data_IF_095682522300
#
_entry.id   IF_095682522300
#
_cell.length_a   1.000
_cell.length_b   1.000
_cell.length_c   1.000
_cell.angle_alpha   90.00
_cell.angle_beta   90.00
_cell.angle_gamma   90.00
#
_symmetry.space_group_name_H-M   'P 1'
#
loop_
_entity.id
_entity.type
_entity.pdbx_description
1 polymer ?
#
# COMPACT_ATOMS: atom_id res chain seq x y z
N UNK A 1 -14.61 -9.87 -20.46
CA UNK A 1 -14.55 -9.87 -19.31
C UNK A 1 -15.67 -9.11 -18.61
N UNK A 2 -16.27 -9.73 -17.52
CA UNK A 2 -16.95 -9.08 -16.54
C UNK A 2 -15.46 -8.37 -15.60
N UNK A 3 -15.89 -7.00 -15.37
CA UNK A 3 -15.23 -6.05 -14.39
C UNK A 3 -15.04 -7.29 -13.09
N UNK A 4 -14.37 -7.18 -12.56
CA UNK A 4 -13.94 -7.71 -10.90
C UNK A 4 -15.41 -7.52 -10.51
N UNK A 5 -15.95 -8.11 -9.68
CA UNK A 5 -17.14 -8.03 -8.87
C UNK A 5 -17.19 -7.18 -7.76
N UNK A 6 -17.32 -5.98 -7.62
CA UNK A 6 -17.02 -5.67 -6.51
C UNK A 6 -18.69 -5.96 -5.16
N UNK A 7 -19.10 -6.50 -5.69
CA UNK A 7 -20.55 -7.42 -4.71
C UNK A 7 -20.37 -8.55 -4.78
N UNK A 8 -19.23 -9.39 -4.83
CA UNK A 8 -18.41 -10.99 -3.77
C UNK A 8 -17.06 -10.46 -3.65
N UNK A 9 -16.99 -10.45 -2.45
CA UNK A 9 -15.80 -10.33 -1.79
C UNK A 9 -14.59 -11.51 -1.79
N UNK A 10 -15.40 -12.74 -2.30
CA UNK A 10 -14.81 -14.09 -2.25
C UNK A 10 -14.78 -14.20 -3.78
N UNK A 11 -14.91 -13.60 -4.76
CA UNK A 11 -15.18 -14.07 -5.92
C UNK A 11 -13.15 -14.32 -6.38
N UNK A 12 -13.01 -15.38 -7.33
CA UNK A 12 -11.69 -15.34 -7.63
C UNK A 12 -11.69 -14.47 -8.92
N UNK A 13 -11.22 -13.67 -8.88
CA UNK A 13 -10.47 -12.83 -9.93
C UNK A 13 -9.54 -13.00 -10.75
N UNK A 14 -9.42 -13.14 -12.06
CA UNK A 14 -8.54 -13.65 -12.54
C UNK A 14 -7.21 -12.43 -13.34
N UNK A 15 -6.10 -12.36 -13.35
CA UNK A 15 -5.08 -11.55 -13.55
C UNK A 15 -5.24 -9.74 -13.22
N UNK A 16 -6.11 -9.71 -12.25
CA UNK A 16 -6.47 -8.26 -11.86
C UNK A 16 -5.05 -7.38 -12.10
N UNK A 17 -5.10 -6.52 -12.35
CA UNK A 17 -4.40 -5.20 -12.28
C UNK A 17 -4.24 -4.22 -11.64
N UNK A 18 -3.56 -3.90 -10.90
CA UNK A 18 -3.54 -3.16 -9.62
C UNK A 18 -2.34 -2.43 -9.81
N UNK A 19 -2.00 -0.96 -8.72
CA UNK A 19 -1.41 -0.46 -7.74
C UNK A 19 -1.23 -0.67 -6.47
N UNK A 20 -0.24 -0.51 -5.71
CA UNK A 20 0.31 -1.01 -4.49
C UNK A 20 -0.51 0.48 -3.40
N UNK A 21 -0.25 1.54 -3.50
CA UNK A 21 -1.12 2.44 -3.00
C UNK A 21 -0.78 3.97 -3.25
N UNK A 22 0.51 3.99 -2.83
CA UNK A 22 0.69 5.39 -2.95
C UNK A 22 1.97 5.83 -4.34
N UNK A 23 1.03 7.76 -4.43
CA UNK A 23 1.87 8.44 -5.62
C UNK A 23 2.06 9.57 -4.95
N UNK A 24 3.13 9.52 -5.88
CA UNK A 24 4.00 11.54 -5.43
C UNK A 24 2.61 12.63 -5.21
N UNK A 25 2.74 12.87 -4.60
CA UNK A 25 2.05 14.42 -4.13
C UNK A 25 2.31 15.20 -5.19
N UNK A 26 1.49 16.01 -5.56
CA UNK A 26 2.44 17.23 -6.96
C UNK A 26 2.38 18.36 -5.87
N UNK A 27 2.92 19.32 -6.17
CA UNK A 27 3.52 20.61 -5.08
C UNK A 27 2.10 21.38 -4.95
N UNK A 28 0.78 21.38 -6.05
CA UNK A 28 0.11 22.52 -5.88
C UNK A 28 -1.04 21.84 -4.96
N UNK A 29 -0.68 20.75 -4.32
CA UNK A 29 -1.33 19.90 -2.90
C UNK A 29 -0.50 20.36 -1.90
N UNK A 30 0.91 20.08 -2.21
CA UNK A 30 1.92 20.16 -0.96
C UNK A 30 1.95 21.13 -0.62
N UNK A 31 1.87 22.40 -1.26
CA UNK A 31 2.48 23.75 -0.93
C UNK A 31 1.28 24.46 0.41
N UNK A 32 0.11 24.30 -0.06
CA UNK A 32 -1.11 24.92 1.07
C UNK A 32 -0.81 24.10 1.70
N UNK A 33 -0.62 22.90 2.48
CA UNK A 33 -0.76 22.02 3.54
C UNK A 33 0.42 22.47 4.20
N UNK A 34 1.60 23.29 3.64
CA UNK A 34 3.03 23.77 3.98
C UNK A 34 2.90 25.38 4.60
N UNK A 35 1.87 26.11 3.80
CA UNK A 35 1.47 27.28 4.20
C UNK A 35 2.60 27.72 2.68
N UNK A 36 2.55 27.45 1.95
CA UNK A 36 4.28 28.03 1.23
C UNK A 36 3.17 28.53 -0.36
N UNK A 37 3.63 29.12 -1.04
CA UNK A 37 2.97 29.70 -2.07
C UNK A 37 2.65 28.82 -3.58
N UNK A 38 1.60 28.62 -3.98
CA UNK A 38 1.62 27.98 -5.33
C UNK A 38 2.05 28.65 -6.43
N UNK A 39 2.68 28.30 -7.50
CA UNK A 39 3.35 29.04 -8.23
C UNK A 39 2.28 28.84 -9.65
N UNK A 40 3.26 29.83 -10.43
CA UNK A 40 2.32 29.83 -11.94
C UNK A 40 2.92 28.03 -12.33
N UNK A 41 4.27 27.33 -12.48
CA UNK A 41 4.62 26.52 -12.55
C UNK A 41 3.61 25.32 -12.07
N UNK A 42 3.32 25.17 -10.73
CA UNK A 42 2.29 24.41 -10.28
C UNK A 42 0.79 24.49 -10.99
N UNK A 43 0.66 25.44 -10.87
CA UNK A 43 -0.90 25.67 -11.79
C UNK A 43 -0.81 24.95 -13.03
N UNK A 44 0.17 25.46 -13.79
CA UNK A 44 0.86 24.84 -15.54
C UNK A 44 0.52 23.24 -15.30
N UNK A 45 1.43 22.83 -14.31
CA UNK A 45 1.32 21.08 -14.31
C UNK A 45 0.35 20.84 -14.28
N UNK A 46 -0.71 21.46 -13.35
CA UNK A 46 -1.85 20.96 -12.94
C UNK A 46 -3.34 20.85 -13.59
N UNK A 47 -3.11 22.06 -14.82
CA UNK A 47 -3.63 22.11 -16.15
C UNK A 47 -3.53 21.30 -16.90
N UNK A 48 -2.24 20.57 -17.10
CA UNK A 48 -1.84 19.82 -18.50
C UNK A 48 -1.92 18.73 -17.76
N UNK A 49 -1.78 18.15 -16.56
CA UNK A 49 -2.35 16.87 -16.18
C UNK A 49 -4.65 16.81 -16.45
N UNK A 50 -4.75 17.81 -15.80
CA UNK A 50 -6.48 17.98 -16.40
C UNK A 50 -6.55 17.75 -17.55
N UNK A 51 -5.86 18.24 -18.82
CA UNK A 51 -6.18 18.14 -20.05
C UNK A 51 -5.99 16.97 -20.50
N UNK A 52 -4.93 16.54 -19.84
CA UNK A 52 -4.29 15.40 -20.38
C UNK A 52 -5.00 13.76 -19.69
N UNK A 53 -5.93 14.46 -18.75
CA UNK A 53 -6.86 13.12 -17.97
C UNK A 53 -8.29 13.05 -18.70
N UNK A 54 -8.43 14.36 -18.94
CA UNK A 54 -9.63 14.34 -19.67
C UNK A 54 -10.68 15.08 -18.56
N UNK A 55 -10.46 15.75 -17.71
CA UNK A 55 -11.34 15.74 -16.81
C UNK A 55 -12.09 17.13 -16.24
N UNK A 56 -11.70 18.52 -17.53
CA UNK A 56 -12.71 19.35 -17.97
C UNK A 56 -13.40 19.78 -16.48
N UNK A 57 -14.47 19.94 -16.74
CA UNK A 57 -15.02 21.23 -15.71
C UNK A 57 -15.16 20.30 -14.50
N UNK A 58 -15.07 19.25 -13.74
CA UNK A 58 -14.44 18.55 -12.69
C UNK A 58 -13.70 19.73 -11.92
N UNK A 59 -12.51 19.73 -12.64
CA UNK A 59 -11.50 20.51 -11.75
C UNK A 59 -11.45 22.21 -12.05
N UNK A 60 -12.38 22.47 -12.37
CA UNK A 60 -12.88 23.92 -12.40
C UNK A 60 -13.01 24.50 -10.98
N UNK A 61 -13.29 23.97 -9.78
CA UNK A 61 -13.32 24.70 -9.07
C UNK A 61 -11.73 24.85 -8.04
N UNK A 62 -10.90 23.91 -8.53
CA UNK A 62 -9.30 24.25 -8.19
C UNK A 62 -8.50 25.33 -8.69
N UNK A 63 -9.12 25.55 -10.22
CA UNK A 63 -8.57 26.44 -11.23
C UNK A 63 -9.38 27.94 -10.81
N UNK A 64 -10.53 27.92 -10.33
CA UNK A 64 -11.06 29.22 -10.00
C UNK A 64 -9.91 29.50 -8.69
N UNK A 65 -10.34 28.92 -7.47
CA UNK A 65 -9.59 28.93 -6.25
C UNK A 65 -8.02 29.77 -6.39
N UNK A 66 -7.11 28.80 -7.32
CA UNK A 66 -6.11 29.28 -8.07
C UNK A 66 -5.90 30.85 -8.88
N UNK A 67 -7.11 30.87 -9.23
CA UNK A 67 -7.15 32.33 -10.05
C UNK A 67 -7.39 33.40 -9.37
N UNK A 68 -8.06 33.12 -8.10
CA UNK A 68 -8.38 33.74 -6.70
C UNK A 68 -7.44 34.13 -5.90
N UNK A 69 -6.71 33.32 -5.25
CA UNK A 69 -5.51 33.22 -4.60
C UNK A 69 -4.02 32.07 -4.39
N UNK A 70 -3.34 32.37 -4.31
CA UNK A 70 -1.85 31.73 -4.34
C UNK A 70 -1.41 31.24 -3.16
N UNK A 71 -2.05 31.55 -1.86
CA UNK A 71 -1.59 31.47 -0.50
C UNK A 71 -2.61 31.59 0.32
N UNK A 72 -2.23 31.25 1.69
CA UNK A 72 -2.94 31.72 2.64
C UNK A 72 -4.41 30.78 2.62
N UNK A 73 -4.31 29.50 2.33
CA UNK A 73 -5.92 28.89 2.47
C UNK A 73 -6.61 28.52 3.79
N UNK A 74 -7.47 28.42 3.64
CA UNK A 74 -8.66 27.94 4.76
C UNK A 74 -8.69 26.60 4.75
N UNK A 75 -8.77 25.66 6.01
CA UNK A 75 -9.01 24.23 5.96
C UNK A 75 -9.55 23.87 4.89
N UNK A 76 -10.87 24.74 4.65
CA UNK A 76 -12.02 24.25 3.89
C UNK A 76 -11.58 24.38 2.05
N UNK A 77 -10.59 25.29 2.11
CA UNK A 77 -9.58 25.03 0.55
C UNK A 77 -8.52 24.60 0.36
N UNK A 78 -8.12 23.71 1.71
CA UNK A 78 -6.96 22.95 1.83
C UNK A 78 -7.48 21.49 1.44
N UNK A 79 -9.17 21.62 2.02
CA UNK A 79 -9.39 20.12 1.67
C UNK A 79 -10.21 19.85 0.30
N UNK A 80 -10.73 20.69 -0.01
CA UNK A 80 -10.84 20.93 -1.42
C UNK A 80 -9.50 20.91 -2.61
N UNK A 81 -8.53 21.20 -2.28
CA UNK A 81 -7.16 20.96 -3.17
C UNK A 81 -7.22 19.68 -2.82
N UNK A 82 -7.03 19.39 -1.71
CA UNK A 82 -7.00 17.80 -1.17
C UNK A 82 -7.70 16.39 -2.51
N UNK A 83 -8.90 17.17 -2.05
CA UNK A 83 -9.84 16.31 -2.77
C UNK A 83 -9.98 15.54 -4.39
N UNK A 84 -9.26 17.64 -5.26
CA UNK A 84 -8.94 17.43 -6.53
C UNK A 84 -7.71 16.78 -6.80
N UNK A 85 -6.80 16.64 -5.62
CA UNK A 85 -5.62 15.98 -5.81
C UNK A 85 -6.08 14.32 -6.04
N UNK A 86 -6.81 13.92 -5.47
CA UNK A 86 -7.29 12.76 -5.04
C UNK A 86 -8.08 12.12 -6.54
N UNK A 87 -8.66 13.18 -7.12
CA UNK A 87 -9.78 12.91 -8.48
C UNK A 87 -8.51 12.55 -9.35
N UNK A 88 -7.58 13.73 -9.31
CA UNK A 88 -6.47 13.56 -10.09
C UNK A 88 -5.66 11.84 -10.43
N UNK A 89 -5.38 11.41 -9.09
CA UNK A 89 -4.70 10.62 -8.76
C UNK A 89 -5.96 8.93 -9.62
N UNK A 90 -6.93 9.43 -8.97
CA UNK A 90 -7.83 8.21 -9.38
C UNK A 90 -7.83 7.98 -11.27
N UNK A 91 -8.24 9.28 -11.74
CA UNK A 91 -8.22 9.30 -13.33
C UNK A 91 -6.98 8.94 -13.75
N UNK A 92 -5.58 9.43 -13.37
CA UNK A 92 -4.22 9.05 -13.53
C UNK A 92 -4.17 7.16 -13.94
N UNK A 93 -4.57 6.91 -12.77
CA UNK A 93 -4.42 5.23 -12.34
C UNK A 93 -5.89 4.43 -13.68
N UNK A 94 -7.07 5.14 -13.85
CA UNK A 94 -7.99 4.36 -14.63
C UNK A 94 -7.56 4.87 -15.89
N UNK A 95 -6.87 5.95 -16.18
CA UNK A 95 -6.80 6.15 -17.41
C UNK A 95 -5.27 5.22 -18.12
N UNK A 96 -4.15 4.77 -16.95
CA UNK A 96 -3.01 3.36 -16.95
C UNK A 96 -3.58 2.48 -17.45
N UNK A 97 -4.91 1.85 -17.16
CA UNK A 97 -5.74 0.65 -17.38
C UNK A 97 -5.84 0.03 -16.07
N UNK A 98 -5.79 -0.12 -14.95
CA UNK A 98 -5.93 -0.31 -13.70
C UNK A 98 -7.11 -0.81 -13.61
N UNK A 99 -7.38 -2.15 -13.08
CA UNK A 99 -8.93 -2.77 -12.76
C UNK A 99 -9.05 -2.11 -11.44
N UNK A 100 -8.29 -1.99 -10.35
CA UNK A 100 -8.84 -1.84 -9.63
C UNK A 100 -7.90 -0.90 -8.50
N UNK A 101 -8.33 0.07 -8.53
CA UNK A 101 -7.46 2.03 -7.73
C UNK A 101 -7.80 2.54 -6.52
N UNK A 102 -7.21 3.54 -5.86
CA UNK A 102 -6.96 4.20 -5.31
C UNK A 102 -6.51 5.56 -5.52
N UNK A 103 -6.62 6.51 -4.59
CA UNK A 103 -6.73 7.91 -4.62
C UNK A 103 -4.47 8.81 -4.49
N UNK A 104 -4.18 7.11 -4.85
CA UNK A 104 -2.75 7.34 -4.41
C UNK A 104 -2.36 8.31 -3.08
N UNK A 105 -3.19 8.22 -1.73
CA UNK A 105 -2.77 8.25 -0.51
C UNK A 105 -2.52 10.06 -0.44
N UNK A 106 -3.61 10.49 -1.11
CA UNK A 106 -3.64 12.49 -1.49
C UNK A 106 -4.02 13.12 -0.27
N UNK A 107 -4.70 12.51 0.45
CA UNK A 107 -5.37 12.66 2.16
C UNK A 107 -4.45 13.14 3.03
N UNK A 108 -3.35 11.87 2.79
CA UNK A 108 -2.17 11.39 3.75
C UNK A 108 -1.35 11.89 3.69
N UNK A 109 -0.34 12.50 4.99
CA UNK A 109 0.66 12.93 5.02
C UNK A 109 1.74 11.81 4.63
N UNK A 110 1.88 10.99 5.30
CA UNK A 110 2.40 9.51 4.97
C UNK A 110 1.98 8.19 6.21
N UNK A 111 2.22 6.94 5.73
CA UNK A 111 1.84 6.10 5.97
C UNK A 111 1.70 5.60 7.11
N UNK A 112 2.42 5.93 7.70
CA UNK A 112 3.12 6.00 9.60
C UNK A 112 2.30 6.77 10.38
N UNK A 113 2.73 8.09 9.63
CA UNK A 113 2.31 9.37 10.37
C UNK A 113 0.80 9.59 10.26
N UNK A 114 -0.03 9.26 9.18
CA UNK A 114 -1.12 9.32 9.61
C UNK A 114 -1.99 8.63 10.58
N UNK A 115 -1.93 7.18 10.69
CA UNK A 115 -2.78 6.88 11.63
C UNK A 115 -2.38 7.38 12.96
N UNK A 116 -1.09 7.06 13.09
CA UNK A 116 -0.67 7.88 14.68
C UNK A 116 -0.97 9.62 15.14
N UNK A 117 -1.43 10.57 13.91
CA UNK A 117 -1.60 11.51 14.52
C UNK A 117 -3.45 11.70 14.84
N UNK A 118 -4.24 10.56 14.09
CA UNK A 118 -5.58 10.00 14.53
C UNK A 118 -5.48 9.38 15.41
N UNK A 119 -4.56 9.06 16.26
CA UNK A 119 -5.17 8.03 17.81
C UNK A 119 -4.72 8.85 18.48
N UNK A 120 -4.98 8.29 19.92
CA UNK A 120 -4.70 8.79 21.10
C UNK A 120 -3.54 7.53 21.61
N UNK A 121 -2.95 8.02 22.49
CA UNK A 121 -2.08 6.91 22.98
C UNK A 121 -0.29 7.10 22.79
N UNK A 122 -0.76 8.08 21.75
CA UNK A 122 1.06 8.38 21.32
C UNK A 122 1.26 9.27 21.03
N UNK A 123 2.91 9.91 21.14
CA UNK A 123 3.40 10.82 21.32
C UNK A 123 4.50 10.83 20.03
N UNK A 124 4.67 12.11 19.52
CA UNK A 124 5.88 12.19 18.52
C UNK A 124 7.35 12.37 19.31
N UNK A 125 8.47 11.86 19.03
CA UNK A 125 9.89 11.83 19.69
C UNK A 125 10.36 12.28 19.15
N UNK A 126 10.69 12.97 17.58
CA UNK A 126 11.19 12.95 16.41
C UNK A 126 11.47 12.68 15.09
N UNK A 127 12.81 12.79 14.17
CA UNK A 127 12.75 12.43 13.31
C UNK A 127 13.91 11.24 12.86
N UNK A 128 13.20 9.96 12.65
CA UNK A 128 14.30 8.87 12.02
C UNK A 128 14.79 9.38 10.66
N UNK A 129 15.38 8.64 9.90
CA UNK A 129 16.02 8.48 8.65
C UNK A 129 15.73 6.97 7.36
N UNK A 130 15.06 7.23 7.16
CA UNK A 130 14.31 5.74 6.48
C UNK A 130 15.18 6.10 5.18
N UNK A 131 14.64 5.31 4.02
CA UNK A 131 15.10 4.72 2.66
C UNK A 131 15.48 6.55 1.81
N UNK A 132 16.11 6.24 0.69
CA UNK A 132 16.40 7.04 0.27
C UNK A 132 16.69 8.24 0.66
N UNK A 133 17.40 8.72 1.74
CA UNK A 133 17.58 9.36 2.86
C UNK A 133 16.31 11.05 3.26
N UNK A 134 15.22 9.89 3.38
CA UNK A 134 13.67 10.44 3.31
C UNK A 134 14.10 10.84 5.04
N UNK A 135 13.14 11.20 5.71
CA UNK A 135 13.29 11.57 7.20
C UNK A 135 11.55 11.01 7.68
N UNK A 136 11.13 10.24 8.37
CA UNK A 136 9.72 10.15 9.08
C UNK A 136 9.64 10.67 10.42
N UNK A 137 8.77 10.90 11.42
CA UNK A 137 8.54 11.54 12.14
C UNK A 137 8.57 9.93 13.05
N UNK A 138 8.98 10.19 14.27
CA UNK A 138 9.10 8.74 15.17
C UNK A 138 7.91 8.75 16.49
N UNK A 139 7.21 8.04 16.47
CA UNK A 139 6.31 8.51 17.77
C UNK A 139 6.78 7.08 18.92
N UNK A 140 6.22 7.25 20.04
CA UNK A 140 5.97 6.42 21.03
C UNK A 140 4.80 6.74 21.49
N UNK A 141 4.74 4.75 21.99
CA UNK A 141 3.20 4.72 22.71
C UNK A 141 3.49 4.94 24.25
N UNK A 142 2.55 5.80 24.39
CA UNK A 142 2.88 6.30 26.14
C UNK A 142 1.71 6.08 26.62
N UNK A 143 0.63 5.72 26.12
CA UNK A 143 -0.49 4.92 26.54
C UNK A 143 -1.44 4.05 25.87
N UNK A 144 -2.34 3.32 26.27
CA UNK A 144 -3.28 2.71 25.12
C UNK A 144 -3.80 3.14 24.08
N UNK A 145 -3.15 2.88 23.27
CA UNK A 145 -4.07 3.37 21.62
C UNK A 145 -5.74 3.28 21.62
N UNK A 146 -6.21 4.18 21.02
CA UNK A 146 -7.56 4.42 21.31
C UNK A 146 -7.55 4.96 19.61
N UNK A 147 -8.83 5.27 19.23
CA UNK A 147 -9.28 5.99 17.89
C UNK A 147 -10.81 6.68 18.33
N UNK A 148 -11.17 7.55 18.12
CA UNK A 148 -12.48 8.36 18.42
C UNK A 148 -13.67 8.51 17.21
N UNK A 149 -12.66 8.48 15.75
CA UNK A 149 -13.62 8.94 14.98
C UNK A 149 -12.61 8.05 13.97
N UNK A 150 -13.45 7.44 12.92
CA UNK A 150 -12.97 6.96 11.07
C UNK A 150 -12.28 7.89 10.39
N UNK A 151 -11.06 7.85 10.77
CA UNK A 151 -9.98 8.63 10.21
C UNK A 151 -10.11 8.45 8.56
N UNK A 152 -10.58 7.25 7.62
CA UNK A 152 -10.04 7.01 6.49
C UNK A 152 -11.68 7.01 5.89
N UNK A 153 -12.68 7.91 6.56
CA UNK A 153 -14.13 7.96 6.19
C UNK A 153 -13.96 8.44 4.98
N UNK A 154 -13.52 10.29 5.27
CA UNK A 154 -13.68 11.28 4.26
C UNK A 154 -12.67 10.71 2.75
N UNK A 155 -11.07 10.17 3.27
CA UNK A 155 -10.42 10.10 2.13
C UNK A 155 -11.70 8.29 1.15
N UNK A 156 -12.24 7.51 1.76
CA UNK A 156 -13.26 6.59 0.95
C UNK A 156 -14.32 6.98 0.17
N UNK A 157 -15.24 8.45 0.90
CA UNK A 157 -16.16 8.92 0.39
C UNK A 157 -15.71 9.67 -0.60
N UNK A 158 -14.12 10.09 -0.52
CA UNK A 158 -14.04 10.97 -2.18
C UNK A 158 -13.81 9.82 -2.95
N UNK A 159 -13.05 8.89 -2.74
CA UNK A 159 -12.93 8.00 -3.84
C UNK A 159 -14.24 7.52 -4.12
N UNK A 160 -15.09 6.96 -3.32
CA UNK A 160 -16.60 6.41 -4.09
C UNK A 160 -17.29 7.38 -4.94
N UNK A 161 -17.12 8.66 -4.47
CA UNK A 161 -17.64 9.72 -5.33
C UNK A 161 -17.30 10.12 -7.10
N UNK A 162 -15.81 9.40 -6.69
CA UNK A 162 -15.20 9.68 -7.90
C UNK A 162 -14.83 8.49 -8.83
N UNK A 163 -14.61 7.48 -8.23
CA UNK A 163 -14.54 6.17 -9.11
C UNK A 163 -15.05 5.63 -9.74
N UNK A 164 -14.01 5.32 -10.96
CA UNK A 164 -14.92 4.31 -12.41
C UNK A 164 -14.68 2.82 -12.20
N UNK A 165 -14.24 2.36 -10.89
CA UNK A 165 -13.06 1.40 -10.93
C UNK A 165 -13.84 0.86 -9.48
N UNK A 166 -13.43 -0.75 -9.36
CA UNK A 166 -13.62 -0.82 -7.78
C UNK A 166 -12.28 -0.36 -7.38
N UNK A 167 -12.48 0.42 -6.33
CA UNK A 167 -11.50 1.00 -5.32
C UNK A 167 -10.84 -0.12 -3.86
N UNK A 168 -9.64 -0.15 -3.94
CA UNK A 168 -9.26 -0.93 -2.69
C UNK A 168 -8.18 0.38 -1.51
N UNK A 169 -8.40 0.27 -0.52
CA UNK A 169 -8.06 1.30 0.94
C UNK A 169 -6.87 0.77 1.10
N UNK A 170 -5.32 1.00 1.00
CA UNK A 170 -4.09 0.20 1.86
C UNK A 170 -3.88 1.41 2.75
N UNK A 171 -3.61 0.08 4.03
CA UNK A 171 -3.67 1.09 5.71
C UNK A 171 -2.28 0.46 6.00
N UNK A 172 -1.99 1.48 7.01
CA UNK A 172 -0.54 0.95 7.45
C UNK A 172 -0.86 -0.39 8.46
N UNK A 173 -0.04 -1.36 8.55
CA UNK A 173 -0.61 -2.50 9.48
C UNK A 173 -0.30 -2.42 11.08
N UNK A 174 -0.96 -3.21 11.44
CA UNK A 174 -0.72 -2.94 13.35
C UNK A 174 0.62 -3.30 13.58
N UNK A 175 1.02 -4.63 13.28
CA UNK A 175 3.04 -5.06 13.75
C UNK A 175 3.62 -4.15 13.20
N UNK A 176 3.76 -2.86 12.05
CA UNK A 176 4.49 -1.99 11.42
C UNK A 176 4.23 -1.04 12.11
N UNK A 177 3.12 -0.40 12.56
CA UNK A 177 2.65 0.86 14.02
C UNK A 177 3.53 0.36 14.63
N UNK A 178 3.59 -0.64 15.82
CA UNK A 178 4.23 -1.33 16.92
C UNK A 178 5.81 -1.34 16.66
N UNK A 179 6.37 -2.07 15.09
CA UNK A 179 7.74 -1.85 15.38
C UNK A 179 8.11 -0.51 14.96
N UNK A 180 7.94 0.36 14.25
CA UNK A 180 8.01 1.70 13.87
C UNK A 180 7.97 2.80 15.05
N UNK A 181 7.48 2.50 16.29
CA UNK A 181 7.02 2.96 17.34
C UNK A 181 7.88 2.96 18.42
N UNK A 182 8.21 3.55 19.71
CA UNK A 182 8.75 3.17 20.83
C UNK A 182 8.10 2.88 21.55
N UNK A 183 8.16 1.68 22.23
CA UNK A 183 6.85 1.36 23.36
C UNK A 183 7.61 2.06 24.56
N UNK A 184 7.04 2.78 25.67
CA UNK A 184 7.32 3.56 26.45
C UNK A 184 5.89 3.58 27.36
N UNK A 185 4.99 2.55 26.89
CA UNK A 185 3.78 1.82 27.76
C UNK A 185 4.02 0.36 28.16
N UNK A 186 3.79 -0.32 26.94
CA UNK A 186 3.71 -1.68 27.30
C UNK A 186 4.39 -2.63 27.99
N UNK A 187 6.02 -2.47 27.34
CA UNK A 187 6.96 -3.16 28.06
C UNK A 187 7.16 -2.46 29.58
N UNK A 188 7.27 -1.27 29.83
CA UNK A 188 7.45 -1.09 30.89
C UNK A 188 6.37 -1.49 31.90
N UNK A 189 5.20 -1.46 31.69
CA UNK A 189 4.12 -2.00 32.56
C UNK A 189 4.83 -3.85 32.79
N UNK A 190 4.94 -4.53 31.74
CA UNK A 190 4.86 -6.05 32.19
C UNK A 190 6.49 -6.14 32.59
N UNK A 191 7.06 -5.80 32.63
CA UNK A 191 8.26 -5.32 33.11
C UNK A 191 7.99 -4.83 34.96
N UNK A 192 7.45 -4.10 35.13
CA UNK A 192 7.06 -3.39 36.65
C UNK A 192 5.63 -4.64 37.13
N UNK A 193 5.00 -5.09 36.32
CA UNK A 193 4.03 -6.18 36.97
C UNK A 193 4.25 -7.64 37.36
N UNK A 194 5.68 -7.51 36.88
CA UNK A 194 6.55 -9.11 36.83
C UNK A 194 7.88 -8.64 37.71
N UNK A 195 8.26 -7.42 38.16
CA UNK A 195 9.31 -7.30 38.74
C UNK A 195 10.49 -8.30 38.25
N UNK A 196 10.89 -7.31 36.68
CA UNK A 196 11.41 -8.06 35.77
C UNK A 196 12.65 -7.51 35.91
N UNK A 197 13.92 -7.67 35.90
CA UNK A 197 15.23 -6.44 35.79
C UNK A 197 15.26 -6.34 34.04
N UNK A 198 14.98 -4.94 33.64
CA UNK A 198 15.88 -4.99 32.14
C UNK A 198 16.98 -6.16 31.82
N UNK A 199 17.75 -6.31 30.33
CA UNK A 199 18.94 -7.04 30.09
C UNK A 199 18.71 -8.69 30.22
N UNK A 200 17.55 -9.32 31.25
CA UNK A 200 17.68 -10.68 31.37
C UNK A 200 16.81 -11.16 30.46
N UNK A 201 17.03 -12.78 30.27
CA UNK A 201 16.29 -13.54 29.21
C UNK A 201 14.93 -13.12 29.49
N UNK A 202 14.38 -13.10 30.57
CA UNK A 202 12.45 -13.24 31.15
C UNK A 202 12.23 -11.37 30.87
N UNK A 203 13.04 -10.52 30.86
CA UNK A 203 12.84 -9.32 29.84
C UNK A 203 13.04 -9.19 28.22
N UNK A 204 13.52 -10.67 27.99
CA UNK A 204 13.20 -10.70 26.47
C UNK A 204 11.93 -11.41 26.10
N UNK A 205 11.21 -12.38 27.11
CA UNK A 205 10.23 -12.66 27.00
C UNK A 205 8.94 -11.64 27.69
N UNK A 206 9.32 -10.85 28.69
CA UNK A 206 8.39 -9.64 28.35
C UNK A 206 8.51 -9.03 27.40
N UNK A 207 9.14 -8.79 26.37
CA UNK A 207 9.65 -7.38 25.31
C UNK A 207 8.38 -8.28 24.27
N UNK A 208 8.82 -9.40 24.12
CA UNK A 208 7.65 -10.16 22.90
C UNK A 208 5.92 -9.81 23.59
N UNK A 209 5.91 -10.51 24.82
CA UNK A 209 4.48 -10.05 25.29
C UNK A 209 4.09 -8.88 25.49
N UNK A 210 4.72 -7.60 25.28
CA UNK A 210 4.76 -6.56 25.28
C UNK A 210 4.38 -5.75 23.59
N UNK A 211 4.87 -6.41 22.81
CA UNK A 211 4.94 -5.91 21.15
C UNK A 211 3.64 -6.80 21.36
N UNK A 212 3.34 -8.18 21.38
CA UNK A 212 1.84 -8.32 20.82
C UNK A 212 0.91 -8.22 21.56
N UNK A 213 0.75 -7.52 22.55
CA UNK A 213 -0.10 -6.96 23.55
C UNK A 213 -0.45 -5.30 22.72
N UNK A 214 0.63 -4.76 22.25
CA UNK A 214 0.67 -3.69 21.04
C UNK A 214 -0.16 -3.88 20.27
N UNK A 215 0.25 -4.99 19.42
CA UNK A 215 0.29 -4.88 17.87
C UNK A 215 -1.44 -5.70 18.15
N UNK A 216 -2.16 -6.49 18.92
CA UNK A 216 -3.21 -6.39 18.95
C UNK A 216 -4.10 -5.58 20.18
N UNK A 217 -4.15 -4.84 20.49
CA UNK A 217 -4.37 -3.18 20.72
C UNK A 217 -4.56 -2.56 19.54
N UNK A 218 -3.84 -2.28 18.56
CA UNK A 218 -3.56 -1.17 17.53
C UNK A 218 -4.67 -2.14 16.47
N UNK A 219 -4.81 -3.32 16.31
CA UNK A 219 -5.58 -4.21 15.22
C UNK A 219 -7.16 -4.01 15.66
N UNK A 220 -7.28 -3.91 16.77
CA UNK A 220 -8.81 -4.23 17.16
C UNK A 220 -9.39 -2.83 17.21
N UNK A 221 -8.56 -1.92 16.42
CA UNK A 221 -9.61 -0.16 16.52
C UNK A 221 -9.30 -0.22 14.87
N UNK A 222 -8.42 -0.44 14.42
CA UNK A 222 -8.70 -0.35 13.03
C UNK A 222 -9.00 -1.09 12.25
N UNK A 223 -9.86 -0.78 11.50
CA UNK A 223 -10.27 -1.73 10.45
C UNK A 223 -10.02 -1.85 8.84
N UNK A 224 -9.31 -2.83 8.67
CA UNK A 224 -8.33 -2.21 7.27
C UNK A 224 -8.84 -2.96 6.12
N UNK A 225 -8.27 -2.87 5.21
CA UNK A 225 -8.96 -3.53 3.78
C UNK A 225 -7.56 -4.13 2.63
N UNK A 226 -6.32 -2.90 2.59
CA UNK A 226 -5.07 -3.53 1.92
C UNK A 226 -4.67 -3.46 3.21
N UNK A 227 -3.50 -3.93 3.98
CA UNK A 227 -2.93 -4.23 5.16
C UNK A 227 -1.18 -3.97 4.94
N UNK A 228 -0.86 -3.13 4.97
CA UNK A 228 0.91 -2.57 4.66
C UNK A 228 1.44 -2.73 5.67
N UNK A 229 2.12 -4.21 5.53
CA UNK A 229 3.30 -4.45 6.50
C UNK A 229 4.47 -4.76 6.15
N UNK A 230 5.73 -3.50 5.75
CA UNK A 230 7.27 -3.89 5.41
C UNK A 230 7.54 -4.14 6.68
N UNK A 231 7.20 -3.79 7.74
CA UNK A 231 8.08 -4.25 8.66
C UNK A 231 8.56 -5.93 9.16
N UNK A 232 7.66 -6.55 8.73
CA UNK A 232 7.65 -7.86 9.08
C UNK A 232 8.60 -8.91 8.85
N UNK A 233 9.32 -9.03 8.04
CA UNK A 233 10.39 -9.31 7.58
C UNK A 233 11.76 -8.86 8.30
N UNK A 234 11.56 -7.87 9.23
CA UNK A 234 12.87 -7.05 9.51
C UNK A 234 13.07 -8.15 11.04
N UNK A 235 12.41 -8.87 11.34
CA UNK A 235 11.92 -9.81 12.29
C UNK A 235 11.40 -11.13 12.23
N UNK A 236 11.98 -12.11 11.45
CA UNK A 236 11.67 -13.11 11.11
C UNK A 236 10.81 -13.76 12.19
N UNK A 237 11.49 -13.60 13.22
CA UNK A 237 11.16 -14.26 15.25
C UNK A 237 9.93 -13.98 15.35
N UNK A 238 9.21 -12.69 14.89
CA UNK A 238 8.08 -11.90 15.33
C UNK A 238 6.90 -12.20 14.17
N UNK A 239 7.14 -12.85 12.90
CA UNK A 239 6.00 -13.46 12.60
C UNK A 239 4.82 -13.97 12.87
N UNK A 240 4.66 -14.39 13.96
CA UNK A 240 3.39 -14.84 14.57
C UNK A 240 2.68 -13.41 14.64
N UNK A 241 3.21 -12.88 15.80
CA UNK A 241 3.04 -11.70 16.03
C UNK A 241 2.08 -10.79 15.01
N UNK A 242 2.52 -10.98 13.80
CA UNK A 242 2.26 -10.09 12.56
C UNK A 242 0.90 -10.53 12.11
N UNK A 243 0.98 -12.06 11.85
CA UNK A 243 -0.66 -12.74 11.85
C UNK A 243 -1.54 -13.02 12.56
N UNK A 244 -1.14 -12.75 14.60
CA UNK A 244 -1.98 -12.37 15.12
C UNK A 244 -2.72 -11.00 15.05
N UNK A 245 -2.37 -9.87 14.86
CA UNK A 245 -2.40 -8.48 14.12
C UNK A 245 -3.75 -8.43 13.57
N UNK A 246 -2.94 -9.10 12.42
CA UNK A 246 -3.62 -9.34 10.91
C UNK A 246 -5.17 -9.88 11.43
N UNK A 247 -5.07 -11.09 11.82
CA UNK A 247 -6.52 -11.60 12.07
C UNK A 247 -7.13 -11.07 13.16
N UNK A 248 -6.34 -10.40 14.01
CA UNK A 248 -7.58 -9.46 15.04
C UNK A 248 -7.76 -7.91 14.13
N UNK A 249 -7.82 -7.39 13.64
CA UNK A 249 -7.37 -6.29 12.36
C UNK A 249 -8.93 -7.12 11.59
N UNK A 250 -9.14 -7.83 10.90
CA UNK A 250 -10.21 -8.54 9.85
C UNK A 250 -10.95 -9.23 10.62
N UNK A 251 -10.77 -9.54 11.93
CA UNK A 251 -12.11 -10.61 12.57
C UNK A 251 -13.47 -10.01 12.84
N UNK A 252 -14.34 -10.57 12.14
CA UNK A 252 -15.55 -10.56 11.93
C UNK A 252 -16.33 -9.78 10.55
N UNK A 253 -15.10 -9.62 9.77
CA UNK A 253 -14.98 -8.73 8.61
C UNK A 253 -14.96 -9.65 7.17
N UNK A 254 -14.45 -10.59 7.45
CA UNK A 254 -13.78 -11.23 6.07
C UNK A 254 -14.70 -12.18 5.48
N UNK A 255 -16.44 -11.86 5.43
CA UNK A 255 -17.46 -12.44 4.57
C UNK A 255 -17.79 -10.74 4.45
N UNK A 256 -17.20 -9.48 4.12
CA UNK A 256 -17.53 -8.38 3.95
C UNK A 256 -17.11 -7.66 2.88
N UNK A 257 -15.76 -8.00 2.80
CA UNK A 257 -14.60 -7.54 2.40
C UNK A 257 -13.52 -8.12 2.38
N UNK A 258 -12.77 -7.98 0.91
CA UNK A 258 -11.64 -8.38 0.65
C UNK A 258 -10.31 -7.89 1.43
N UNK A 259 -9.45 -8.92 1.90
CA UNK A 259 -8.40 -8.26 2.63
C UNK A 259 -6.99 -8.74 1.69
N UNK A 260 -5.91 -7.88 1.91
CA UNK A 260 -4.63 -8.71 1.21
C UNK A 260 -4.03 -7.57 2.10
N UNK A 261 -2.56 -7.91 2.32
CA UNK A 261 -1.07 -7.62 2.78
C UNK A 261 -0.48 -7.17 1.75
N UNK A 262 0.67 -6.40 2.06
CA UNK A 262 1.89 -6.02 1.17
C UNK A 262 3.27 -5.72 1.63
N UNK A 263 3.95 -7.21 1.90
CA UNK A 263 5.21 -7.00 2.09
C UNK A 263 6.64 -6.32 0.92
N UNK A 264 7.01 -5.68 1.56
CA UNK A 264 8.38 -5.41 0.92
C UNK A 264 9.98 -5.60 1.03
N UNK A 265 10.67 -5.34 0.28
CA UNK A 265 11.88 -5.41 0.54
C UNK A 265 12.12 -7.02 1.58
N UNK A 266 12.06 -8.16 0.93
CA UNK A 266 11.83 -9.35 1.48
C UNK A 266 12.37 -10.62 1.16
N UNK A 267 12.92 -11.36 2.27
CA UNK A 267 13.26 -12.55 1.95
C UNK A 267 11.70 -13.86 2.20
N UNK A 268 10.89 -13.69 1.24
CA UNK A 268 9.87 -14.20 1.55
C UNK A 268 9.68 -15.83 2.59
N UNK A 269 10.81 -16.22 2.45
CA UNK A 269 10.97 -17.91 2.78
C UNK A 269 10.84 -17.26 4.64
N UNK A 270 11.14 -16.47 5.30
CA UNK A 270 11.08 -16.38 6.52
C UNK A 270 9.78 -16.28 6.99
N UNK A 271 8.55 -15.73 5.94
CA UNK A 271 7.45 -15.84 6.26
C UNK A 271 6.06 -17.39 6.68
N UNK A 272 6.91 -18.30 6.57
CA UNK A 272 6.56 -19.55 6.42
C UNK A 272 7.17 -20.57 7.19
N UNK A 273 6.11 -21.19 8.39
CA UNK A 273 4.80 -21.07 7.86
C UNK A 273 3.63 -21.00 8.48
N UNK A 274 4.37 -19.55 9.19
CA UNK A 274 3.10 -18.59 10.06
C UNK A 274 1.67 -18.15 9.17
N UNK A 275 2.30 -17.72 8.12
CA UNK A 275 1.57 -16.64 7.18
C UNK A 275 0.21 -17.70 6.49
N UNK A 276 0.37 -18.97 6.68
CA UNK A 276 -0.54 -19.92 6.31
C UNK A 276 -1.50 -19.50 7.45
N UNK A 277 -1.47 -19.02 8.43
CA UNK A 277 -2.86 -18.61 10.01
C UNK A 277 -3.48 -17.59 8.90
N UNK A 278 -2.57 -16.77 8.33
CA UNK A 278 -3.80 -15.55 7.82
C UNK A 278 -5.21 -15.80 7.64
N UNK A 279 -5.93 -15.18 8.07
CA UNK A 279 -7.69 -15.35 7.56
C UNK A 279 -8.42 -14.35 7.00
N UNK A 280 -8.67 -15.12 6.15
CA UNK A 280 -9.70 -13.77 4.75
C UNK A 280 -8.45 -13.41 4.11
N UNK A 281 -6.74 -13.36 4.26
CA UNK A 281 -6.17 -13.00 3.41
C UNK A 281 -6.47 -13.40 1.71
N UNK A 282 -6.97 -12.68 0.73
CA UNK A 282 -7.01 -13.17 -0.75
C UNK A 282 -6.06 -12.89 -1.12
N UNK A 283 -4.76 -11.94 -0.97
CA UNK A 283 -3.79 -11.34 -1.75
C UNK A 283 -2.50 -11.24 -0.94
N UNK A 284 -1.43 -11.70 -1.70
CA UNK A 284 -0.25 -11.51 -1.29
C UNK A 284 0.56 -10.76 -2.10
N UNK A 285 0.61 -9.43 -1.81
CA UNK A 285 1.37 -8.23 -3.05
C UNK A 285 2.47 -8.29 -2.38
N UNK A 286 3.69 -9.25 -3.49
CA UNK A 286 5.11 -8.85 -3.13
C UNK A 286 6.07 -8.00 -4.12
N UNK A 287 7.64 -7.69 -4.05
CA UNK A 287 8.28 -6.94 -4.36
C UNK A 287 8.99 -7.82 -4.94
N UNK A 288 9.31 -8.01 -6.29
CA UNK A 288 10.19 -9.02 -7.16
C UNK A 288 11.02 -8.70 -8.41
N UNK A 289 10.07 -7.49 -8.98
CA UNK A 289 10.99 -6.73 -10.53
C UNK A 289 12.07 -6.49 -10.36
N UNK A 290 12.62 -5.56 -8.74
CA UNK A 290 14.11 -4.83 -8.59
C UNK A 290 14.64 -6.16 -8.77
N UNK A 291 14.72 -6.98 -8.35
CA UNK A 291 15.66 -8.45 -8.48
C UNK A 291 15.52 -9.02 -9.50
N UNK A 292 14.63 -8.81 -10.30
CA UNK A 292 15.13 -10.03 -11.46
C UNK A 292 15.42 -8.65 -13.06
N UNK A 293 16.32 -9.84 -13.47
CA UNK A 293 17.33 -8.91 -14.85
C UNK A 293 15.95 -8.37 -16.01
N UNK A 294 16.67 -7.41 -16.45
CA UNK A 294 15.67 -7.22 -17.76
C UNK A 294 15.62 -8.11 -19.20
N UNK A 295 16.51 -9.00 -18.80
CA UNK A 295 16.26 -10.12 -20.42
C UNK A 295 15.26 -10.64 -20.72
N UNK A 296 15.04 -10.96 -21.66
CA UNK A 296 13.67 -11.10 -22.16
C UNK A 296 13.52 -12.60 -21.99
N UNK A 297 12.94 -13.52 -21.59
CA UNK A 297 12.41 -15.00 -21.43
C UNK A 297 11.57 -15.21 -20.23
N UNK A 298 11.05 -16.85 -20.21
CA UNK A 298 10.12 -16.98 -19.42
C UNK A 298 10.93 -18.71 -18.46
N UNK A 299 12.25 -18.60 -18.50
CA UNK A 299 12.60 -19.55 -18.18
C UNK A 299 13.36 -18.96 -16.97
N UNK A 300 13.01 -20.36 -16.08
CA UNK A 300 13.90 -20.16 -14.59
C UNK A 300 15.20 -19.55 -14.10
N UNK A 301 16.11 -19.67 -15.14
CA UNK A 301 17.58 -18.97 -15.24
C UNK A 301 17.35 -17.24 -15.62
N UNK A 302 16.13 -17.44 -16.15
CA UNK A 302 15.99 -15.93 -16.69
C UNK A 302 15.45 -15.16 -15.71
N UNK A 303 14.37 -15.50 -14.76
CA UNK A 303 13.38 -15.24 -13.98
C UNK A 303 14.08 -14.85 -12.06
N UNK A 304 15.41 -14.73 -12.12
CA UNK A 304 15.83 -15.37 -11.15
C UNK A 304 14.77 -14.25 -9.73
N UNK A 305 14.38 -13.26 -10.31
CA UNK A 305 13.78 -12.05 -8.67
C UNK A 305 12.64 -13.03 -8.31
N UNK A 306 11.99 -13.96 -9.56
CA UNK A 306 11.06 -14.37 -9.10
C UNK A 306 11.04 -16.02 -8.08
N UNK A 307 12.16 -16.41 -8.18
CA UNK A 307 12.69 -17.43 -7.45
C UNK A 307 11.81 -17.67 -5.79
N UNK A 308 12.08 -16.32 -5.79
CA UNK A 308 10.79 -15.47 -4.34
C UNK A 308 9.55 -16.05 -4.18
N UNK A 309 8.99 -16.58 -5.32
CA UNK A 309 7.21 -17.21 -5.67
C UNK A 309 7.69 -18.39 -5.04
N UNK A 310 8.56 -19.46 -4.90
CA UNK A 310 9.20 -20.98 -4.22
C UNK A 310 8.06 -20.97 -3.38
N UNK A 311 8.13 -20.62 -2.24
CA UNK A 311 7.52 -21.06 -0.73
C UNK A 311 5.96 -20.49 -1.23
N UNK A 312 5.26 -19.78 -1.79
CA UNK A 312 3.99 -19.64 -2.00
C UNK A 312 3.48 -21.05 -2.64
N UNK A 313 4.17 -21.45 -3.71
CA UNK A 313 3.82 -22.15 -4.63
C UNK A 313 3.96 -23.77 -3.50
N UNK A 314 5.15 -23.98 -3.22
CA UNK A 314 5.37 -25.22 -2.43
C UNK A 314 4.44 -25.29 -1.22
N UNK A 315 4.01 -24.13 -0.74
CA UNK A 315 2.75 -24.25 0.40
C UNK A 315 1.15 -24.34 0.23
N UNK A 316 0.91 -24.49 -1.28
CA UNK A 316 -0.53 -24.55 -2.43
C UNK A 316 -1.09 -23.57 -1.46
N UNK A 317 -0.19 -21.94 -1.01
CA UNK A 317 -1.17 -21.07 -1.00
C UNK A 317 -2.51 -20.87 -2.00
N UNK A 318 -3.98 -20.55 -0.72
CA UNK A 318 -5.14 -20.25 -1.41
C UNK A 318 -5.32 -18.72 -2.25
N UNK A 319 -4.28 -17.83 -1.28
CA UNK A 319 -4.86 -16.49 -1.98
C UNK A 319 -3.70 -16.77 -3.21
N UNK A 320 -3.97 -15.02 -3.91
CA UNK A 320 -3.48 -14.69 -5.06
C UNK A 320 -2.28 -14.24 -4.47
N UNK A 321 -1.53 -13.69 -5.84
CA UNK A 321 -0.18 -13.27 -5.22
C UNK A 321 -0.39 -11.73 -6.27
N UNK A 322 0.14 -10.72 -5.47
CA UNK A 322 -0.03 -9.10 -6.12
C UNK A 322 1.67 -9.22 -6.52
N UNK A 323 1.07 -9.65 -7.77
CA UNK A 323 2.66 -9.89 -8.91
C UNK A 323 3.42 -8.34 -8.68
N UNK A 324 4.57 -8.54 -8.44
CA UNK A 324 5.70 -7.03 -8.44
C UNK A 324 5.66 -7.15 -10.00
N UNK A 325 5.69 -6.53 -11.22
CA UNK A 325 5.94 -6.68 -12.77
C UNK A 325 6.67 -5.45 -13.00
N UNK A 326 7.09 -4.46 -12.27
CA UNK A 326 7.87 -3.08 -12.48
C UNK A 326 8.57 -2.40 -11.23
N UNK A 327 9.75 -2.15 -11.71
CA UNK A 327 10.88 -1.62 -10.72
C UNK A 327 10.12 -0.51 -10.38
N UNK A 328 9.81 0.02 -8.98
CA UNK A 328 9.67 1.15 -8.77
C UNK A 328 10.66 2.00 -8.17
N UNK A 329 11.69 1.56 -7.75
CA UNK A 329 13.05 2.33 -7.59
C UNK A 329 14.25 2.68 -8.65
N UNK A 330 13.66 2.39 -9.59
CA UNK A 330 14.32 3.31 -10.89
C UNK A 330 13.01 4.46 -11.82
N UNK A 331 13.43 5.48 -12.63
CA UNK A 331 12.95 6.10 -13.88
C UNK A 331 12.82 5.06 -15.10
N UNK A 332 13.86 4.15 -15.21
CA UNK A 332 13.72 3.24 -16.52
C UNK A 332 12.30 2.61 -16.25
N UNK A 333 11.90 2.35 -17.87
CA UNK A 333 10.50 1.90 -17.91
C UNK A 333 10.49 0.47 -18.60
N UNK A 334 9.73 -0.40 -17.92
CA UNK A 334 9.84 -1.85 -18.33
C UNK A 334 9.53 -2.43 -19.77
N UNK A 335 9.38 -2.52 -20.56
CA UNK A 335 9.14 -2.86 -21.87
C UNK A 335 7.41 -3.85 -21.85
N UNK A 336 6.29 -3.79 -22.69
CA UNK A 336 4.90 -4.58 -21.88
C UNK A 336 5.42 -5.94 -22.16
N UNK A 337 6.23 -6.18 -23.21
CA UNK A 337 7.06 -7.86 -23.48
C UNK A 337 7.54 -8.48 -22.45
N UNK A 338 8.44 -7.67 -21.35
CA UNK A 338 9.38 -7.96 -20.18
C UNK A 338 7.73 -8.21 -19.00
N UNK A 339 7.31 -7.30 -18.91
CA UNK A 339 6.10 -7.48 -17.86
C UNK A 339 4.92 -8.67 -18.26
N UNK A 340 5.19 -9.29 -19.25
CA UNK A 340 4.39 -10.65 -19.54
C UNK A 340 5.03 -11.80 -19.44
N UNK A 341 6.20 -11.61 -20.14
CA UNK A 341 7.37 -12.58 -19.52
C UNK A 341 7.09 -12.96 -18.08
N UNK A 342 7.05 -12.06 -17.30
CA UNK A 342 7.21 -11.98 -15.81
C UNK A 342 5.73 -12.74 -15.30
N UNK A 343 4.90 -12.28 -15.82
CA UNK A 343 3.62 -13.33 -15.67
C UNK A 343 3.45 -13.96 -16.18
N UNK A 344 3.87 -14.67 -17.53
CA UNK A 344 3.89 -16.31 -17.60
C UNK A 344 4.90 -17.44 -17.06
N UNK A 345 5.82 -16.18 -16.76
CA UNK A 345 6.78 -17.51 -15.61
C UNK A 345 5.77 -17.45 -13.86
N UNK A 346 5.43 -16.50 -13.68
CA UNK A 346 4.05 -17.01 -12.09
C UNK A 346 3.12 -17.59 -12.65
N UNK A 347 2.81 -17.40 -14.11
CA UNK A 347 1.45 -18.84 -14.27
C UNK A 347 2.35 -19.99 -14.20
N UNK A 348 3.27 -20.25 -14.87
CA UNK A 348 3.84 -21.17 -14.90
C UNK A 348 4.39 -22.27 -13.25
N UNK A 349 4.69 -21.12 -12.56
CA UNK A 349 4.88 -21.56 -10.88
C UNK A 349 3.40 -21.84 -10.54
N UNK A 350 2.45 -21.43 -10.70
CA UNK A 350 1.07 -21.74 -10.47
C UNK A 350 0.10 -22.78 -11.18
N UNK A 351 0.79 -23.12 -12.00
CA UNK A 351 0.37 -24.50 -12.49
C UNK A 351 -0.75 -23.77 -13.59
N UNK A 352 -0.40 -22.88 -13.86
CA UNK A 352 -1.57 -21.65 -15.25
C UNK A 352 -2.94 -21.37 -14.75
N UNK A 353 -2.63 -21.13 -12.83
CA UNK A 353 -4.40 -20.59 -12.86
C UNK A 353 -3.92 -19.15 -12.66
N UNK A 354 -4.86 -18.21 -13.41
CA UNK A 354 -4.99 -17.13 -13.48
C UNK A 354 -5.19 -16.10 -12.09
N UNK A 355 -6.08 -16.80 -11.46
CA UNK A 355 -6.71 -16.29 -10.83
C UNK A 355 -5.77 -16.32 -9.21
N UNK A 356 -4.70 -17.02 -9.43
CA UNK A 356 -3.35 -16.60 -8.51
C UNK A 356 -2.33 -15.66 -8.74
N UNK A 357 -2.33 -15.06 -10.22
CA UNK A 357 -1.69 -14.11 -10.48
C UNK A 357 -2.43 -12.73 -10.22
N UNK A 358 -1.64 -12.14 -9.75
CA UNK A 358 -2.10 -10.25 -10.00
C UNK A 358 -1.34 -9.35 -9.80
N UNK A 359 -1.08 -8.86 -11.39
CA UNK A 359 -0.36 -8.24 -11.11
C UNK A 359 0.01 -6.78 -11.36
N UNK A 360 0.98 -6.26 -10.10
CA UNK A 360 0.61 -4.75 -9.25
C UNK A 360 2.30 -4.41 -9.52
N UNK A 361 2.35 -3.09 -9.51
CA UNK A 361 3.81 -2.67 -9.25
C UNK A 361 4.48 -2.85 -7.68
N UNK A 362 6.03 -3.35 -7.54
CA UNK A 362 6.40 -3.74 -6.88
C UNK A 362 6.25 -3.30 -5.25
N UNK A 363 6.11 -1.75 -5.35
CA UNK A 363 5.39 -0.81 -4.17
C UNK A 363 5.14 0.34 -4.51
N UNK A 364 4.85 1.20 -3.90
CA UNK A 364 3.88 2.08 -4.26
C UNK A 364 5.16 3.33 -5.02
N UNK A 365 4.26 4.03 -5.81
CA UNK A 365 5.17 4.71 -6.46
C UNK A 365 5.50 6.14 -6.37
N UNK A 366 5.30 6.65 -5.06
CA UNK A 366 5.26 8.19 -4.25
C UNK A 366 6.61 8.54 -4.69
N UNK A 367 7.80 7.97 -4.77
CA UNK A 367 9.12 8.25 -5.18
C UNK A 367 9.07 9.29 -6.86
N UNK A 368 8.29 8.42 -7.45
CA UNK A 368 8.31 8.49 -8.61
C UNK A 368 7.62 9.94 -9.29
N UNK A 369 7.77 10.16 -10.82
CA UNK A 369 6.96 11.60 -10.93
C UNK A 369 5.71 10.71 -11.82
N UNK A 370 4.79 11.94 -12.08
CA UNK A 370 3.40 11.70 -12.41
C UNK A 370 3.65 10.74 -13.74
N UNK A 371 4.67 11.33 -14.75
CA UNK A 371 5.11 10.78 -16.33
C UNK A 371 5.61 9.51 -15.80
N UNK A 372 6.04 8.99 -15.00
CA UNK A 372 6.57 7.64 -14.61
C UNK A 372 6.04 7.07 -14.09
N UNK A 373 5.15 7.31 -13.47
CA UNK A 373 3.92 6.49 -12.04
C UNK A 373 2.81 5.83 -13.46
N UNK A 374 2.93 7.18 -14.24
CA UNK A 374 1.72 6.69 -15.46
C UNK A 374 2.04 5.55 -16.15
N UNK A 375 3.29 5.96 -17.10
CA UNK A 375 4.20 4.87 -17.89
C UNK A 375 4.25 4.22 -17.16
N UNK A 376 4.68 3.74 -15.67
CA UNK A 376 4.54 2.22 -14.93
C UNK A 376 3.70 1.78 -15.03
N UNK A 377 2.29 1.84 -14.70
CA UNK A 377 1.29 1.22 -14.36
C UNK A 377 0.54 1.24 -15.91
N UNK A 378 1.20 1.99 -17.19
CA UNK A 378 0.26 1.47 -18.53
C UNK A 378 1.22 0.31 -18.70
N UNK A 379 2.58 0.14 -18.79
CA UNK A 379 3.42 -1.65 -18.67
C UNK A 379 2.51 -2.25 -17.82
N UNK A 380 2.27 -2.11 -16.53
CA UNK A 380 1.56 -3.37 -15.97
C UNK A 380 0.32 -4.01 -16.77
N UNK A 381 -0.51 -3.11 -17.04
CA UNK A 381 -1.53 -3.26 -18.32
C UNK A 381 -1.79 -3.74 -19.42
N UNK A 382 -0.68 -3.01 -19.95
CA UNK A 382 -0.16 -3.75 -20.99
C UNK A 382 0.29 -4.71 -21.44
N UNK A 383 1.03 -5.29 -20.37
CA UNK A 383 1.99 -6.45 -20.13
C UNK A 383 0.70 -7.37 -19.71
N UNK A 384 -0.10 -6.99 -19.14
CA UNK A 384 -1.26 -8.16 -18.56
C UNK A 384 -2.68 -8.62 -19.59
N UNK A 385 -2.37 -7.36 -20.76
CA UNK A 385 -3.51 -7.79 -21.92
C UNK A 385 -3.01 -8.76 -22.52
N UNK A 386 -1.86 -8.59 -22.83
CA UNK A 386 -0.90 -9.86 -23.68
C UNK A 386 -1.37 -10.87 -23.26
N UNK A 387 -1.05 -11.36 -22.18
CA UNK A 387 -1.39 -12.80 -21.36
C UNK A 387 -2.84 -12.79 -21.60
N UNK A 388 -3.83 -12.37 -20.88
CA UNK A 388 -5.21 -12.07 -20.97
C UNK A 388 -5.61 -12.44 -22.20
N UNK A 389 -5.13 -12.17 -23.59
CA UNK A 389 -5.94 -12.77 -24.80
C UNK A 389 -4.82 -13.94 -24.92
N UNK A 390 -3.53 -14.19 -24.61
CA UNK A 390 -3.04 -15.49 -25.13
C UNK A 390 -4.12 -17.16 -24.30
N UNK A 391 -4.74 -16.20 -23.10
CA UNK A 391 -5.61 -17.12 -22.66
C UNK A 391 -7.23 -17.13 -22.42
N UNK A 392 -7.12 -15.97 -23.64
CA UNK A 392 -8.45 -16.11 -23.63
C UNK A 392 -9.34 -15.37 -23.06
N UNK A 393 -8.53 -14.54 -22.05
CA UNK A 393 -9.60 -14.18 -20.73
C UNK A 393 -10.54 -12.26 -21.01
N UNK A 394 -10.61 -12.66 -22.62
CA UNK A 394 -10.74 -11.30 -23.03
C UNK A 394 -12.66 -11.00 -23.10
#
# INVERSE_FOLDING_TARGET
MSAPNPDDPLAKDELVVHEIGSLAKPEWRVKPKREERVTDEDVTEARQWADRLGLGDDTQPLFDLFADKREGFTDEERELITSQASLFAIRLQEDAGLDWIYDGEQHRSEMYRYPVTHSEGFEFRGYCRSFDNKYWNKAAVVDRPSINEPFHADEFSTIDDHARRPAKVPITGAYTLVDWSFDEHYLQQHLHEADIEPGTPESQAAREEARREFAVDVARRXQWIQIDEPAVTTHPDEVDIFVEAFNESVKGLTDQARFSTHICFSDYTNLFPEVLELEGCSEFAVELANRDPWERGTDRGTRQGYHLLDPFAEHDIDAAIGLGVTDIHTDEIEPPELVADRIRYALEVFDDDPTKVWPCTDCGLRTRTWDIAHTKMQRVAEGTQRVRKELALD
#
